data_IF_902633124200
#
_entry.id   IF_902633124200
#
_cell.length_a   1.000
_cell.length_b   1.000
_cell.length_c   1.000
_cell.angle_alpha   90.00
_cell.angle_beta   90.00
_cell.angle_gamma   90.00
#
_symmetry.space_group_name_H-M   'P 1'
#
loop_
_entity.id
_entity.type
_entity.pdbx_description
1 polymer ?
#
# COMPACT_ATOMS: atom_id res chain seq x y z
N UNK A 1 6.63 -27.81 -27.60
CA UNK A 1 5.89 -27.21 -28.37
C UNK A 1 4.45 -28.01 -27.68
N UNK A 2 3.42 -27.42 -27.25
CA UNK A 2 2.43 -28.40 -26.86
C UNK A 2 1.59 -29.46 -28.03
N UNK A 3 1.86 -28.34 -28.88
CA UNK A 3 0.89 -29.12 -30.57
C UNK A 3 1.74 -30.69 -30.70
N UNK A 4 3.19 -30.70 -30.09
CA UNK A 4 4.04 -31.63 -30.10
C UNK A 4 3.98 -32.90 -29.29
N UNK A 5 3.24 -32.77 -28.22
CA UNK A 5 3.25 -33.43 -26.74
C UNK A 5 1.63 -34.14 -27.14
N UNK A 6 1.06 -33.25 -27.35
CA UNK A 6 -0.51 -33.69 -27.50
C UNK A 6 -1.25 -34.74 -28.79
N UNK A 7 -0.19 -34.54 -30.08
CA UNK A 7 0.49 -35.54 -31.25
C UNK A 7 0.71 -36.63 -30.53
N UNK A 8 1.56 -36.69 -29.89
CA UNK A 8 2.79 -38.11 -29.25
C UNK A 8 1.27 -38.45 -28.26
N UNK A 9 0.75 -38.22 -27.41
CA UNK A 9 0.09 -38.77 -26.21
C UNK A 9 -1.28 -39.15 -27.01
N UNK A 10 -2.26 -38.45 -28.03
CA UNK A 10 -3.03 -39.19 -28.96
C UNK A 10 -2.62 -40.41 -29.74
N UNK A 11 -1.42 -40.35 -29.75
CA UNK A 11 -1.02 -41.28 -30.80
C UNK A 11 -0.81 -42.78 -30.15
N UNK A 12 -0.46 -42.71 -28.86
CA UNK A 12 -0.33 -43.29 -27.59
C UNK A 12 -1.53 -44.48 -27.25
N UNK A 13 -2.95 -43.31 -27.32
CA UNK A 13 -3.74 -44.30 -26.55
C UNK A 13 -4.65 -44.34 -27.53
N UNK A 14 -4.37 -43.99 -29.10
CA UNK A 14 -5.10 -44.75 -30.15
C UNK A 14 -4.51 -45.99 -30.31
N UNK A 15 -3.05 -46.24 -30.02
CA UNK A 15 -2.13 -47.48 -30.41
C UNK A 15 -2.50 -48.21 -29.29
N UNK A 16 -2.90 -48.22 -27.61
CA UNK A 16 -3.48 -48.72 -26.90
C UNK A 16 -4.70 -49.27 -26.81
N UNK A 17 -5.60 -48.73 -27.78
CA UNK A 17 -7.36 -48.89 -27.82
C UNK A 17 -8.18 -48.31 -26.35
N UNK A 18 -7.09 -47.15 -25.86
CA UNK A 18 -7.96 -46.70 -25.01
C UNK A 18 -8.26 -45.67 -25.71
N UNK A 19 -9.48 -45.28 -25.75
CA UNK A 19 -10.14 -44.68 -26.46
C UNK A 19 -9.81 -43.02 -25.47
N UNK A 20 -9.23 -42.04 -26.44
CA UNK A 20 -8.73 -41.00 -25.70
C UNK A 20 -9.81 -40.15 -25.12
N UNK A 21 -10.67 -40.11 -23.85
CA UNK A 21 -11.73 -39.05 -24.02
C UNK A 21 -10.99 -37.72 -23.60
N UNK A 22 -11.37 -36.93 -24.92
CA UNK A 22 -11.03 -35.33 -24.79
C UNK A 22 -12.68 -34.58 -23.44
N UNK A 23 -11.16 -34.86 -22.23
CA UNK A 23 -11.99 -34.92 -21.00
C UNK A 23 -11.46 -33.25 -21.08
N UNK A 24 -12.25 -32.55 -21.71
CA UNK A 24 -12.27 -30.97 -22.17
C UNK A 24 -13.83 -31.02 -21.07
N UNK A 25 -13.72 -31.25 -19.78
CA UNK A 25 -14.66 -30.12 -18.95
C UNK A 25 -14.56 -29.03 -18.88
N UNK A 26 -15.24 -28.28 -19.45
CA UNK A 26 -15.04 -26.68 -19.79
C UNK A 26 -14.49 -26.21 -18.50
N UNK A 27 -13.66 -26.19 -18.15
CA UNK A 27 -13.19 -24.87 -17.21
C UNK A 27 -13.30 -23.71 -17.76
N UNK A 28 -14.30 -22.56 -16.97
CA UNK A 28 -14.04 -21.25 -17.57
C UNK A 28 -12.83 -20.55 -18.36
N UNK A 29 -13.14 -20.44 -19.22
CA UNK A 29 -12.57 -19.81 -20.46
C UNK A 29 -11.91 -18.46 -19.67
N UNK A 30 -10.57 -18.62 -19.68
CA UNK A 30 -9.72 -17.48 -19.48
C UNK A 30 -9.43 -16.24 -20.45
N UNK A 31 -9.14 -16.88 -21.23
CA UNK A 31 -8.63 -16.15 -22.60
C UNK A 31 -9.60 -16.62 -23.72
N UNK A 32 -10.40 -15.46 -24.27
CA UNK A 32 -10.76 -16.20 -25.01
C UNK A 32 -10.71 -15.55 -26.11
N UNK A 33 -9.58 -15.02 -26.45
CA UNK A 33 -8.92 -14.94 -27.66
C UNK A 33 -7.85 -16.49 -28.53
N UNK A 34 -7.56 -17.04 -27.42
CA UNK A 34 -6.71 -18.19 -27.66
C UNK A 34 -7.44 -19.06 -26.79
N UNK A 35 -8.67 -19.16 -27.13
CA UNK A 35 -9.42 -20.19 -26.38
C UNK A 35 -8.99 -20.96 -25.28
N UNK A 36 -8.30 -20.36 -24.08
CA UNK A 36 -7.31 -21.51 -23.57
C UNK A 36 -8.16 -21.15 -21.67
N UNK A 37 -8.84 -22.63 -21.14
CA UNK A 37 -9.05 -22.25 -20.42
C UNK A 37 -8.18 -22.44 -18.97
N UNK A 38 -8.97 -22.19 -18.05
CA UNK A 38 -8.59 -22.36 -16.66
C UNK A 38 -7.70 -23.62 -16.25
N UNK A 39 -7.69 -24.71 -16.64
CA UNK A 39 -7.56 -26.01 -16.24
C UNK A 39 -6.26 -25.89 -16.82
N UNK A 40 -6.03 -25.56 -17.97
CA UNK A 40 -4.95 -25.98 -19.26
C UNK A 40 -3.67 -24.69 -18.40
N UNK A 41 -4.26 -23.78 -17.93
CA UNK A 41 -3.32 -22.55 -17.46
C UNK A 41 -3.00 -23.40 -15.90
N UNK A 42 -3.86 -23.91 -15.35
CA UNK A 42 -3.11 -24.57 -13.91
C UNK A 42 -2.19 -25.65 -14.19
N UNK A 43 -2.32 -26.33 -14.85
CA UNK A 43 -1.52 -27.71 -15.80
C UNK A 43 -0.18 -27.24 -16.11
N UNK A 44 -0.30 -26.11 -16.81
CA UNK A 44 1.09 -26.08 -17.37
C UNK A 44 1.72 -24.50 -16.64
N UNK A 45 1.26 -23.97 -15.75
CA UNK A 45 1.93 -23.73 -14.24
C UNK A 45 2.46 -24.72 -13.81
N UNK A 46 1.74 -25.73 -13.21
CA UNK A 46 2.19 -26.42 -12.30
C UNK A 46 3.65 -27.46 -12.93
N UNK A 47 3.30 -28.01 -14.29
CA UNK A 47 4.21 -28.62 -14.72
C UNK A 47 5.47 -27.87 -15.21
N UNK A 48 5.79 -26.78 -15.61
CA UNK A 48 6.57 -26.09 -16.03
C UNK A 48 7.37 -24.90 -14.30
N UNK A 49 6.72 -24.89 -13.47
CA UNK A 49 6.93 -23.78 -12.74
C UNK A 49 6.67 -22.78 -12.62
N UNK A 50 5.65 -21.98 -13.83
CA UNK A 50 5.93 -20.86 -14.11
C UNK A 50 5.57 -19.52 -13.05
N UNK A 51 6.24 -18.45 -12.67
CA UNK A 51 5.77 -17.75 -11.97
C UNK A 51 5.37 -16.65 -11.74
N UNK A 52 5.45 -15.76 -13.19
CA UNK A 52 5.50 -14.45 -13.53
C UNK A 52 4.00 -14.90 -14.83
N UNK A 53 3.67 -13.40 -14.92
CA UNK A 53 2.34 -13.28 -15.99
C UNK A 53 3.34 -13.67 -17.20
N UNK A 54 4.41 -13.03 -17.72
CA UNK A 54 5.14 -13.20 -18.90
C UNK A 54 5.73 -14.51 -19.26
N UNK A 55 5.27 -15.55 -18.15
CA UNK A 55 6.07 -16.72 -18.22
C UNK A 55 5.02 -17.78 -18.78
N UNK A 56 3.48 -16.98 -18.11
CA UNK A 56 2.62 -17.92 -18.73
C UNK A 56 2.35 -17.22 -20.21
N UNK A 57 2.28 -15.67 -20.44
CA UNK A 57 2.01 -15.55 -21.29
C UNK A 57 3.15 -15.76 -22.82
N UNK A 58 3.79 -16.66 -22.26
CA UNK A 58 5.10 -17.02 -23.66
C UNK A 58 5.16 -18.52 -23.47
N UNK A 59 3.85 -19.44 -22.15
CA UNK A 59 4.40 -20.92 -22.83
C UNK A 59 2.28 -20.98 -23.04
N UNK A 60 1.33 -20.56 -22.89
CA UNK A 60 0.11 -20.49 -22.90
C UNK A 60 -0.10 -19.61 -24.19
N UNK A 61 0.52 -18.81 -24.68
CA UNK A 61 0.04 -17.61 -25.38
C UNK A 61 -1.24 -17.02 -24.97
N UNK A 62 -1.60 -16.72 -23.84
CA UNK A 62 -2.51 -16.26 -23.18
C UNK A 62 -2.51 -15.13 -22.88
N UNK A 63 -2.77 -13.52 -22.97
CA UNK A 63 -2.52 -12.18 -22.75
C UNK A 63 -1.22 -11.94 -23.48
N UNK A 64 -0.99 -12.36 -24.45
CA UNK A 64 0.56 -11.54 -25.00
C UNK A 64 -0.21 -10.87 -26.00
N UNK A 65 -1.27 -9.94 -26.72
CA UNK A 65 -2.05 -9.58 -26.85
C UNK A 65 -2.80 -8.36 -26.15
N UNK A 66 -4.26 -8.74 -26.56
CA UNK A 66 -5.09 -7.61 -25.46
C UNK A 66 -5.40 -7.62 -23.65
N UNK A 67 -4.28 -7.89 -23.19
CA UNK A 67 -3.85 -8.31 -21.59
C UNK A 67 -5.44 -8.51 -21.05
N UNK A 68 -6.40 -8.69 -21.33
CA UNK A 68 -7.82 -8.22 -21.09
C UNK A 68 -7.67 -10.22 -20.66
N UNK A 69 -7.21 -10.65 -20.36
CA UNK A 69 -7.60 -11.50 -19.13
C UNK A 69 -6.41 -11.94 -17.94
N UNK A 70 -4.93 -10.53 -18.05
CA UNK A 70 -4.24 -10.96 -17.31
C UNK A 70 -4.78 -10.98 -15.61
N UNK A 71 -5.71 -10.57 -15.42
CA UNK A 71 -6.55 -10.67 -13.79
C UNK A 71 -6.64 -11.88 -14.00
N UNK A 72 -7.33 -12.46 -13.97
CA UNK A 72 -7.58 -14.04 -13.87
C UNK A 72 -6.44 -14.94 -13.73
N UNK A 73 -5.11 -14.73 -15.20
CA UNK A 73 -4.01 -15.56 -15.03
C UNK A 73 -3.16 -15.08 -13.86
N UNK A 74 -3.75 -13.95 -13.35
CA UNK A 74 -2.77 -13.49 -11.47
C UNK A 74 -3.45 -14.38 -11.14
N UNK A 75 -4.74 -14.29 -10.61
CA UNK A 75 -5.32 -14.96 -9.44
C UNK A 75 -5.18 -16.81 -9.83
N UNK A 76 -5.35 -17.11 -11.06
CA UNK A 76 -4.79 -18.79 -10.62
C UNK A 76 -3.11 -18.73 -10.69
N UNK A 77 -2.11 -18.01 -10.97
CA UNK A 77 -0.87 -17.77 -10.43
C UNK A 77 -0.69 -18.16 -8.70
N UNK A 78 -1.93 -17.02 -8.19
CA UNK A 78 -1.77 -17.31 -6.49
C UNK A 78 -2.36 -18.37 -6.15
N UNK A 79 -3.37 -18.82 -6.44
CA UNK A 79 -4.26 -20.31 -6.20
C UNK A 79 -3.18 -21.18 -6.29
N UNK A 80 -2.48 -20.96 -7.40
CA UNK A 80 -1.08 -22.07 -7.68
C UNK A 80 -0.25 -22.07 -7.08
N UNK A 81 0.42 -21.16 -7.07
CA UNK A 81 1.86 -20.80 -6.00
C UNK A 81 1.61 -20.49 -5.11
N UNK A 82 0.21 -20.43 -4.51
CA UNK A 82 -0.34 -19.81 -3.29
C UNK A 82 0.60 -20.41 -2.14
N UNK A 83 1.47 -21.31 -2.27
CA UNK A 83 2.27 -21.71 -1.20
C UNK A 83 3.41 -21.26 -1.02
N UNK A 84 3.62 -21.06 -2.17
CA UNK A 84 4.61 -19.59 -2.84
C UNK A 84 4.89 -18.13 -2.29
N UNK A 85 3.75 -17.67 -2.68
CA UNK A 85 3.68 -16.64 -2.56
C UNK A 85 2.77 -16.03 -1.11
N UNK A 86 2.44 -17.16 -0.30
CA UNK A 86 2.04 -16.80 1.25
C UNK A 86 3.88 -16.55 1.95
N UNK A 87 4.72 -16.81 1.32
CA UNK A 87 6.39 -17.02 2.11
C UNK A 87 6.57 -16.15 1.07
N UNK A 88 6.21 -15.09 0.09
CA UNK A 88 6.92 -14.05 -0.17
C UNK A 88 5.41 -13.21 -0.54
N UNK A 89 5.06 -12.96 0.64
CA UNK A 89 3.71 -11.87 1.02
C UNK A 89 3.95 -10.96 0.27
N UNK A 90 2.80 -10.26 -0.61
CA UNK A 90 2.54 -9.43 -0.82
C UNK A 90 3.55 -8.27 -0.66
N UNK A 91 3.90 -7.07 -1.67
CA UNK A 91 4.29 -5.92 -1.66
C UNK A 91 3.03 -5.55 -0.51
N UNK A 92 3.34 -5.13 0.60
CA UNK A 92 2.50 -3.98 1.21
C UNK A 92 2.43 -2.77 0.91
N UNK A 93 1.21 -2.29 0.02
CA UNK A 93 1.19 -1.08 0.00
C UNK A 93 0.46 -0.68 1.64
N UNK A 94 1.61 0.18 1.56
CA UNK A 94 2.16 0.80 2.58
C UNK A 94 0.70 0.85 3.89
N UNK A 95 0.71 -0.13 4.65
CA UNK A 95 -0.52 -0.20 5.57
C UNK A 95 1.02 -0.44 6.51
N UNK A 96 1.01 0.98 7.26
CA UNK A 96 2.17 1.21 8.09
C UNK A 96 2.25 0.35 9.22
N UNK A 97 3.41 -0.47 9.15
CA UNK A 97 3.63 -1.78 10.02
C UNK A 97 3.74 -0.98 11.60
N UNK A 98 3.07 -1.16 12.53
CA UNK A 98 2.77 -1.00 14.23
C UNK A 98 3.08 -1.92 14.66
N UNK A 99 4.49 -2.77 14.26
CA UNK A 99 5.04 -3.64 15.20
C UNK A 99 6.67 -3.23 15.04
N UNK A 100 7.15 -1.73 14.66
CA UNK A 100 8.47 -1.26 14.68
C UNK A 100 8.46 -0.19 15.81
N UNK A 101 7.04 0.15 16.13
CA UNK A 101 7.13 0.73 17.40
C UNK A 101 7.43 0.61 19.27
N UNK A 102 8.34 -0.21 19.14
CA UNK A 102 8.66 -0.92 20.00
C UNK A 102 10.14 -0.54 20.93
N UNK A 103 10.47 0.28 20.15
CA UNK A 103 12.15 1.30 20.23
C UNK A 103 12.06 2.48 20.21
N UNK A 104 11.01 3.53 20.83
CA UNK A 104 11.06 4.87 21.44
C UNK A 104 10.52 5.18 22.09
N UNK A 105 11.24 5.40 23.55
CA UNK A 105 10.76 5.58 24.84
C UNK A 105 9.60 6.82 24.16
N UNK A 106 8.77 6.24 25.09
CA UNK A 106 7.23 6.80 25.20
C UNK A 106 7.80 8.28 26.07
N UNK A 107 7.62 9.01 25.61
CA UNK A 107 7.88 10.54 25.91
C UNK A 107 7.29 10.51 27.35
N UNK A 108 7.10 10.94 28.39
CA UNK A 108 5.95 11.13 29.03
C UNK A 108 5.95 12.35 28.45
N UNK A 109 4.08 12.34 28.97
CA UNK A 109 3.65 13.97 29.04
C UNK A 109 4.40 14.94 29.30
N UNK A 110 5.49 14.94 30.21
CA UNK A 110 6.07 16.02 30.50
C UNK A 110 7.40 16.38 29.54
N UNK A 111 8.13 14.83 29.59
CA UNK A 111 8.70 15.48 28.05
C UNK A 111 8.88 15.58 26.75
N UNK A 112 7.21 15.31 26.89
CA UNK A 112 6.72 16.08 25.46
C UNK A 112 6.58 17.29 25.23
N UNK A 113 5.80 17.75 26.57
CA UNK A 113 5.39 19.50 26.74
C UNK A 113 6.85 19.86 26.14
N UNK A 114 7.72 19.56 26.97
CA UNK A 114 9.31 20.35 27.11
C UNK A 114 9.58 20.44 25.62
N UNK A 115 9.46 19.09 24.73
CA UNK A 115 9.83 19.52 23.46
C UNK A 115 9.31 20.61 22.84
N UNK A 116 7.50 20.66 22.75
CA UNK A 116 7.26 21.66 22.10
C UNK A 116 7.44 23.02 22.55
N UNK A 117 7.43 23.14 23.85
CA UNK A 117 8.19 24.37 24.19
C UNK A 117 9.28 24.72 23.54
N UNK A 118 10.39 24.03 23.56
CA UNK A 118 11.95 23.76 22.95
C UNK A 118 11.83 24.52 21.43
N UNK A 119 10.41 23.95 20.78
CA UNK A 119 10.71 23.76 19.14
C UNK A 119 9.89 25.14 18.91
N UNK A 120 9.02 25.85 19.96
CA UNK A 120 8.06 26.90 19.35
C UNK A 120 9.27 28.18 20.17
N UNK A 121 9.97 28.10 21.27
CA UNK A 121 11.01 28.97 21.33
C UNK A 121 11.87 29.39 20.35
N UNK A 122 11.99 28.04 19.26
CA UNK A 122 13.15 28.15 18.12
C UNK A 122 12.07 28.87 17.41
N UNK A 123 11.04 28.75 16.68
CA UNK A 123 10.20 29.44 15.83
C UNK A 123 9.63 31.25 16.30
N UNK A 124 9.72 31.31 17.75
CA UNK A 124 9.46 32.81 18.35
C UNK A 124 10.17 34.25 17.45
N UNK A 125 11.56 33.65 17.15
CA UNK A 125 12.40 34.71 16.49
C UNK A 125 11.69 34.81 15.05
N UNK A 126 11.25 34.00 14.47
CA UNK A 126 10.32 33.87 12.83
C UNK A 126 9.05 34.61 13.34
N UNK A 127 8.58 34.46 14.09
CA UNK A 127 7.04 34.98 14.39
C UNK A 127 7.46 36.46 14.87
N UNK A 128 8.39 36.57 15.70
CA UNK A 128 8.32 38.47 16.36
C UNK A 128 9.18 38.72 15.48
N UNK A 129 9.49 38.70 13.85
CA UNK A 129 9.90 39.59 12.53
C UNK A 129 8.32 39.44 12.37
N UNK A 130 7.55 39.40 12.08
CA UNK A 130 6.11 38.84 11.90
C UNK A 130 5.13 40.18 12.70
N UNK A 131 5.65 40.65 13.84
CA UNK A 131 5.08 41.05 14.73
C UNK A 131 4.21 40.10 15.60
N UNK A 132 3.97 38.98 15.61
CA UNK A 132 3.56 38.35 16.08
C UNK A 132 4.36 37.52 17.49
N UNK A 133 3.57 36.61 18.28
CA UNK A 133 3.93 35.85 19.31
C UNK A 133 3.47 34.40 19.40
N UNK A 134 3.76 33.70 20.04
CA UNK A 134 2.72 32.03 20.10
C UNK A 134 3.17 31.99 21.47
N UNK A 135 2.41 31.28 22.36
CA UNK A 135 1.95 30.74 23.72
C UNK A 135 1.41 29.49 23.62
N UNK A 136 1.63 28.51 24.11
CA UNK A 136 1.17 27.11 24.48
C UNK A 136 -0.09 27.22 25.55
N UNK A 137 -1.22 26.44 25.53
CA UNK A 137 -2.13 26.36 25.88
C UNK A 137 -1.87 25.06 26.86
N UNK A 138 -1.93 24.46 25.96
CA UNK A 138 -3.06 23.10 25.82
C UNK A 138 -2.01 21.73 24.99
N UNK A 139 -2.10 20.48 25.68
CA UNK A 139 -1.75 20.03 24.96
C UNK A 139 -2.22 18.20 25.05
N UNK A 140 -3.47 18.60 24.12
CA UNK A 140 -4.63 17.27 24.12
C UNK A 140 -3.95 16.00 23.18
N UNK A 141 -3.33 15.11 23.57
CA UNK A 141 -2.48 13.74 22.75
C UNK A 141 -2.17 14.38 21.41
N UNK A 142 -2.78 14.44 20.31
CA UNK A 142 -2.34 14.56 19.16
C UNK A 142 -3.20 16.44 18.77
N UNK A 143 -3.84 16.67 19.49
CA UNK A 143 -4.12 17.58 19.30
C UNK A 143 -3.52 18.75 20.42
N UNK A 144 -2.75 20.13 19.69
CA UNK A 144 -1.66 21.54 20.44
C UNK A 144 -2.53 21.97 20.34
N UNK A 145 -3.06 22.71 21.60
CA UNK A 145 -3.54 24.31 21.52
C UNK A 145 -2.64 25.44 21.82
N UNK A 146 -2.73 26.22 20.99
CA UNK A 146 -1.98 27.65 20.82
C UNK A 146 -2.40 28.74 21.16
N UNK A 147 -2.14 29.76 21.53
CA UNK A 147 -2.84 31.27 21.49
C UNK A 147 -1.80 32.22 20.57
N UNK A 148 -1.69 32.44 19.57
CA UNK A 148 -1.40 33.50 18.72
C UNK A 148 -1.41 34.85 19.34
N UNK A 149 -0.68 35.53 19.58
CA UNK A 149 -0.49 37.25 20.18
C UNK A 149 -0.06 38.29 19.10
N UNK A 150 -0.58 39.58 18.94
CA UNK A 150 0.04 40.38 18.09
C UNK A 150 -0.63 40.36 17.24
N UNK A 151 0.35 40.75 15.90
CA UNK A 151 0.08 40.94 14.44
C UNK A 151 -0.67 39.41 13.88
N UNK A 152 -0.71 37.89 14.07
CA UNK A 152 -0.59 37.04 13.86
C UNK A 152 -2.11 36.91 14.54
N UNK A 153 -2.88 37.56 15.50
CA UNK A 153 -4.23 37.05 16.30
C UNK A 153 -5.63 37.63 14.97
N UNK A 154 -6.29 37.20 14.65
CA UNK A 154 -7.19 37.36 13.90
C UNK A 154 -6.57 37.34 12.14
N UNK A 155 -5.38 37.43 11.80
CA UNK A 155 -5.05 38.10 10.08
C UNK A 155 -5.30 36.55 9.28
N UNK A 156 -6.03 37.39 8.03
CA UNK A 156 -6.29 36.66 6.68
C UNK A 156 -5.33 34.96 6.74
N UNK A 157 -3.98 35.24 6.99
CA UNK A 157 -2.75 34.39 6.89
C UNK A 157 -2.48 33.88 8.31
N UNK A 158 -3.42 33.92 9.53
CA UNK A 158 -3.49 33.46 10.60
C UNK A 158 -2.94 31.16 10.68
N UNK A 159 -3.57 31.28 9.03
CA UNK A 159 -3.94 29.69 8.98
C UNK A 159 -2.96 29.45 8.71
N UNK A 160 -2.16 30.23 7.84
CA UNK A 160 -0.86 29.92 7.05
C UNK A 160 0.25 29.89 7.96
N UNK A 161 0.37 30.63 9.05
CA UNK A 161 1.46 30.72 10.46
C UNK A 161 1.41 29.13 10.99
N UNK A 162 -0.05 28.84 11.32
CA UNK A 162 -0.66 27.83 12.19
C UNK A 162 -0.07 26.50 11.53
N UNK A 163 -0.22 26.46 10.28
CA UNK A 163 0.55 25.54 9.35
C UNK A 163 1.68 25.26 9.29
N UNK A 164 2.17 25.91 9.24
CA UNK A 164 4.04 26.38 9.46
C UNK A 164 4.52 26.10 10.84
N UNK A 165 3.95 26.48 11.86
CA UNK A 165 4.19 25.76 13.22
C UNK A 165 3.69 24.16 13.38
N UNK A 166 2.78 23.90 12.81
CA UNK A 166 2.77 22.51 12.65
C UNK A 166 3.34 21.47 11.90
N UNK A 167 3.95 22.03 10.95
CA UNK A 167 5.12 21.13 9.94
C UNK A 167 5.88 21.28 11.15
N UNK A 168 6.83 22.25 11.49
CA UNK A 168 7.77 22.38 12.30
C UNK A 168 7.31 21.06 13.78
N UNK A 169 6.45 21.29 14.65
CA UNK A 169 6.08 20.21 15.22
C UNK A 169 6.09 18.89 14.55
N UNK A 170 5.75 18.35 13.35
CA UNK A 170 5.55 17.23 13.20
C UNK A 170 7.11 17.02 12.85
N UNK A 171 7.76 17.50 12.19
CA UNK A 171 9.41 17.40 12.36
C UNK A 171 10.36 16.95 13.11
N UNK A 172 9.51 17.98 14.43
CA UNK A 172 10.71 17.33 15.88
C UNK A 172 10.40 16.40 16.60
N UNK A 173 8.89 16.13 16.61
CA UNK A 173 8.11 15.13 17.82
C UNK A 173 8.19 13.29 16.28
N UNK A 174 8.21 14.16 14.99
CA UNK A 174 7.77 12.61 14.35
C UNK A 174 7.13 12.07 14.38
N UNK A 175 5.63 13.14 14.65
CA UNK A 175 4.39 12.51 14.96
C UNK A 175 3.24 13.37 14.26
N UNK A 176 2.38 12.73 13.67
CA UNK A 176 1.76 13.94 12.73
C UNK A 176 0.70 14.46 14.30
N UNK A 177 1.12 15.71 14.15
CA UNK A 177 0.37 16.90 15.48
C UNK A 177 -0.79 17.39 14.93
N UNK A 178 -1.87 18.06 15.39
CA UNK A 178 -3.22 19.07 15.16
C UNK A 178 -2.47 20.14 15.53
N UNK A 179 -2.07 21.13 15.39
CA UNK A 179 -1.83 22.38 15.69
C UNK A 179 -3.67 23.07 15.81
N UNK A 180 -4.16 24.11 17.25
CA UNK A 180 -5.15 24.74 16.99
C UNK A 180 -5.40 25.79 17.48
N UNK A 181 -5.93 26.72 16.92
CA UNK A 181 -5.80 27.83 17.55
C UNK A 181 -6.77 27.79 19.12
N UNK A 182 -6.65 28.79 20.41
CA UNK A 182 -7.39 28.73 21.48
C UNK A 182 -8.82 28.53 21.19
N UNK A 183 -9.23 29.51 20.30
CA UNK A 183 -10.75 29.97 19.88
C UNK A 183 -11.53 28.68 19.17
N UNK A 184 -10.74 27.74 18.85
CA UNK A 184 -11.65 26.34 18.81
C UNK A 184 -11.76 25.16 19.97
N UNK A 185 -10.43 25.95 21.12
CA UNK A 185 -10.87 25.21 22.56
C UNK A 185 -12.28 25.35 23.21
N UNK A 186 -13.02 26.77 22.86
CA UNK A 186 -14.30 27.58 23.22
C UNK A 186 -15.24 26.60 22.55
N UNK A 187 -14.94 26.06 21.49
CA UNK A 187 -16.41 25.45 20.63
C UNK A 187 -16.58 23.99 21.04
N UNK A 188 -15.79 23.17 21.53
CA UNK A 188 -15.67 21.54 22.06
C UNK A 188 -16.32 21.89 22.85
#
# INVERSE_FOLDING_TARGET
SVMGREALQAAVANYRGEASKDDHEEGDLVCKCFAIDAVMIEDTVRANRLRTLEDVANYTKAGGGCSACHEKIEDILIAVNGRLYANEAKPRKAAATAAEAATRPRLTNYQRIRKIEETLEAIRPMLQRDHGDVTLIEVDGKKIYVELSGACQGCSMEAATLGGVQQKLIETLGELVQVLPVTALARA
#
